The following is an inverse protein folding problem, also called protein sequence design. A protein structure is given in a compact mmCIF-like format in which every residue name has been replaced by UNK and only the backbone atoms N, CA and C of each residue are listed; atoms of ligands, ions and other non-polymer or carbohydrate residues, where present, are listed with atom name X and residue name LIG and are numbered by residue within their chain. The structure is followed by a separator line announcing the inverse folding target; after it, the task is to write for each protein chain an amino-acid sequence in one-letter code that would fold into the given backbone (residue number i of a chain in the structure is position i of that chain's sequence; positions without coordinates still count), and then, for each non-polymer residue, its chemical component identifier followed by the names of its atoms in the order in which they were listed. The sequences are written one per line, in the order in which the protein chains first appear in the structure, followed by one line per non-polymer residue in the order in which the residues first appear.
data_IF_974564197947
#
_entry.id   IF_974564197947
#
_cell.length_a   1.000
_cell.length_b   1.000
_cell.length_c   1.000
_cell.angle_alpha   90.00
_cell.angle_beta   90.00
_cell.angle_gamma   90.00
#
_symmetry.space_group_name_H-M   'P 1'
#
loop_
_entity.id
_entity.type
_entity.pdbx_description
1 polymer ?
#
# COMPACT_ATOMS: atom_id res chain seq x y z
N UNK A 1 -32.12 -16.15 -9.09
CA UNK A 1 -31.33 -15.44 -8.57
C UNK A 1 -32.33 -14.21 -8.09
N UNK A 2 -33.38 -14.54 -7.06
CA UNK A 2 -33.45 -13.25 -5.92
C UNK A 2 -32.59 -13.37 -5.20
N UNK A 3 -32.83 -12.04 -3.78
CA UNK A 3 -31.77 -11.86 -3.24
C UNK A 3 -31.09 -11.04 -2.86
N UNK A 4 -31.21 -9.63 -3.07
CA UNK A 4 -30.31 -8.61 -1.97
C UNK A 4 -31.30 -7.58 -1.99
N UNK A 5 -32.57 -6.89 -2.34
CA UNK A 5 -33.54 -6.11 -1.98
C UNK A 5 -34.15 -5.97 -0.59
N UNK A 6 -34.31 -7.38 -0.08
CA UNK A 6 -35.48 -7.63 0.65
C UNK A 6 -34.41 -7.36 2.31
N UNK A 7 -33.58 -6.70 2.59
CA UNK A 7 -32.59 -6.44 3.30
C UNK A 7 -32.18 -4.90 3.42
N UNK A 8 -32.48 -4.09 2.85
CA UNK A 8 -32.03 -2.94 2.74
C UNK A 8 -32.89 -1.94 3.61
N UNK A 9 -32.72 -0.82 4.25
CA UNK A 9 -33.67 -0.05 4.70
C UNK A 9 -34.04 0.89 3.48
N UNK A 10 -35.61 1.20 4.24
CA UNK A 10 -35.88 2.05 3.08
C UNK A 10 -35.76 3.27 3.19
N UNK A 11 -35.38 3.94 4.36
CA UNK A 11 -35.54 4.97 4.76
C UNK A 11 -34.09 5.78 4.56
N UNK A 12 -34.29 6.69 4.30
CA UNK A 12 -33.21 7.89 3.47
C UNK A 12 -31.82 8.00 4.16
N UNK A 13 -32.68 8.04 5.74
CA UNK A 13 -30.95 8.46 6.48
C UNK A 13 -30.59 7.18 6.76
N UNK A 14 -30.98 6.29 7.26
CA UNK A 14 -30.53 4.52 7.34
C UNK A 14 -29.75 4.05 6.15
N UNK A 15 -30.55 4.63 4.90
CA UNK A 15 -29.38 4.46 3.56
C UNK A 15 -27.59 5.06 3.74
N UNK A 16 -28.04 6.50 4.19
CA UNK A 16 -27.25 7.49 4.03
C UNK A 16 -26.21 6.63 5.41
N UNK A 17 -26.35 6.03 6.39
CA UNK A 17 -25.95 5.45 7.07
C UNK A 17 -24.90 4.91 7.51
N UNK A 18 -25.31 3.99 6.43
CA UNK A 18 -25.25 2.46 5.87
C UNK A 18 -23.75 2.57 4.60
N UNK A 19 -24.12 3.89 3.94
CA UNK A 19 -23.06 4.00 2.71
C UNK A 19 -22.12 4.81 3.55
N UNK A 20 -22.43 5.90 4.14
CA UNK A 20 -21.14 6.07 5.06
C UNK A 20 -20.27 5.17 6.09
N UNK A 21 -20.75 4.69 6.82
CA UNK A 21 -20.33 3.31 7.65
C UNK A 21 -19.11 2.62 6.31
N UNK A 22 -20.19 1.78 5.18
CA UNK A 22 -19.15 1.22 4.17
C UNK A 22 -17.93 1.78 3.40
N UNK A 23 -18.24 3.32 3.61
CA UNK A 23 -17.08 4.42 3.17
C UNK A 23 -15.69 4.56 3.99
N UNK A 24 -16.38 4.31 5.37
CA UNK A 24 -15.21 4.62 6.81
C UNK A 24 -14.56 3.43 6.73
N UNK A 25 -15.36 1.83 6.49
CA UNK A 25 -14.70 0.59 6.67
C UNK A 25 -13.48 0.33 5.62
N UNK A 26 -13.97 0.90 4.24
CA UNK A 26 -12.92 0.56 2.72
C UNK A 26 -11.57 1.78 3.42
N UNK A 27 -12.17 2.90 3.65
CA UNK A 27 -10.55 3.76 4.20
C UNK A 27 -9.79 3.13 5.15
N UNK A 28 -10.79 2.51 6.58
CA UNK A 28 -9.73 2.26 7.67
C UNK A 28 -9.37 0.57 7.05
N UNK A 29 -9.44 -0.21 6.02
CA UNK A 29 -8.60 -1.00 5.57
C UNK A 29 -7.40 -0.99 4.71
N UNK A 30 -7.15 0.01 4.13
CA UNK A 30 -6.63 1.14 3.14
C UNK A 30 -5.71 1.71 4.03
N UNK A 31 -6.23 2.19 5.00
CA UNK A 31 -5.09 2.25 6.48
C UNK A 31 -4.20 1.92 7.07
N UNK A 32 -4.77 0.33 7.32
CA UNK A 32 -4.42 -0.66 8.05
C UNK A 32 -3.31 -1.41 7.00
N UNK A 33 -3.59 -1.41 5.19
CA UNK A 33 -2.76 -2.03 4.48
C UNK A 33 -1.45 -1.64 4.26
N UNK A 34 -1.42 0.27 4.26
CA UNK A 34 -1.13 0.80 3.93
C UNK A 34 0.38 1.13 5.67
N UNK A 35 -0.35 0.99 6.69
CA UNK A 35 0.45 0.90 8.22
C UNK A 35 1.19 -0.29 7.50
N UNK A 36 0.86 -1.60 7.76
CA UNK A 36 1.83 -2.88 7.82
C UNK A 36 2.51 -2.85 6.54
N UNK A 37 2.80 -2.27 5.38
CA UNK A 37 3.43 -2.79 4.23
C UNK A 37 4.87 -1.21 4.73
N UNK A 38 4.25 -0.31 5.44
CA UNK A 38 5.70 0.87 5.94
C UNK A 38 6.20 0.19 6.95
N UNK A 39 5.73 -0.92 7.93
CA UNK A 39 6.51 -1.39 9.02
C UNK A 39 7.10 -2.75 8.38
N UNK A 40 7.39 -3.24 7.11
CA UNK A 40 7.82 -4.55 6.93
C UNK A 40 9.25 -4.67 6.32
N UNK A 41 9.61 -5.22 7.91
CA UNK A 41 10.87 -5.45 7.83
C UNK A 41 11.70 -6.64 8.54
N UNK A 42 12.25 -7.66 7.83
CA UNK A 42 13.10 -8.92 8.52
C UNK A 42 11.88 -10.17 8.55
N UNK A 43 12.44 -11.11 9.03
CA UNK A 43 11.68 -12.37 8.63
C UNK A 43 10.33 -12.05 9.42
N UNK A 44 9.78 -11.17 10.11
CA UNK A 44 8.74 -11.35 10.99
C UNK A 44 7.57 -10.43 9.67
N UNK A 45 8.64 -10.14 8.31
CA UNK A 45 7.60 -9.60 7.65
C UNK A 45 6.66 -10.74 6.96
N UNK A 46 6.98 -12.30 7.07
CA UNK A 46 5.95 -13.33 6.35
C UNK A 46 4.74 -13.08 6.67
N UNK A 47 5.08 -12.94 8.14
CA UNK A 47 3.31 -13.36 8.59
C UNK A 47 2.33 -11.75 8.41
N UNK A 48 3.09 -10.96 8.35
CA UNK A 48 2.35 -9.72 8.08
C UNK A 48 2.14 -9.51 6.61
N UNK A 49 2.95 -10.59 5.42
CA UNK A 49 2.53 -10.49 3.97
C UNK A 49 0.87 -11.20 4.09
N UNK A 50 0.77 -12.40 4.67
CA UNK A 50 -0.30 -13.18 4.80
C UNK A 50 -1.60 -12.41 5.76
N UNK A 51 -1.16 -11.46 6.43
CA UNK A 51 -2.23 -10.85 6.52
C UNK A 51 -2.67 -9.37 6.07
N UNK A 52 -1.76 -8.81 5.06
CA UNK A 52 -2.25 -7.72 4.00
C UNK A 52 -2.71 -8.55 2.90
N UNK A 53 -2.54 -9.89 2.74
CA UNK A 53 -3.28 -10.28 1.08
C UNK A 53 -4.73 -10.61 1.77
N UNK A 54 -4.99 -10.82 3.06
CA UNK A 54 -6.42 -11.33 3.91
C UNK A 54 -7.32 -9.90 3.80
N UNK A 55 -6.71 -8.69 4.35
CA UNK A 55 -7.08 -7.51 4.36
C UNK A 55 -7.21 -6.53 3.21
N UNK A 56 -6.23 -7.38 2.08
CA UNK A 56 -7.14 -7.09 0.61
C UNK A 56 -7.76 -7.75 -0.09
N UNK A 57 -7.87 -8.95 0.18
CA UNK A 57 -9.07 -9.56 -0.13
C UNK A 57 -10.79 -8.95 0.13
N UNK A 58 -10.16 -8.57 1.79
CA UNK A 58 -11.80 -8.26 2.09
C UNK A 58 -12.16 -6.62 1.59
N UNK A 59 -10.97 -5.79 1.21
CA UNK A 59 -11.11 -4.61 0.72
C UNK A 59 -11.76 -4.91 -0.77
N UNK A 60 -11.26 -5.84 -1.89
CA UNK A 60 -11.52 -6.20 -3.27
C UNK A 60 -12.91 -6.30 -3.08
N UNK A 61 -13.58 -7.46 -2.24
CA UNK A 61 -15.10 -7.56 -1.70
C UNK A 61 -15.88 -6.35 -1.80
N UNK A 62 -15.68 -5.22 -1.14
CA UNK A 62 -16.32 -4.47 -0.67
C UNK A 62 -15.94 -3.28 -2.28
N UNK A 63 -14.92 -3.12 -2.64
CA UNK A 63 -14.92 -2.27 -3.50
C UNK A 63 -15.82 -3.14 -4.91
N UNK A 64 -15.26 -4.02 -5.01
CA UNK A 64 -16.39 -4.37 -6.28
C UNK A 64 -18.09 -4.78 -6.02
N UNK A 65 -18.48 -4.57 -4.97
CA UNK A 65 -19.56 -3.97 -4.67
C UNK A 65 -20.42 -3.12 -5.43
N UNK A 66 -19.05 -1.64 -5.25
CA UNK A 66 -19.45 -0.49 -5.37
C UNK A 66 -19.39 -0.24 -7.09
N UNK A 67 -18.40 -0.83 -7.24
CA UNK A 67 -17.47 -0.77 -8.90
C UNK A 67 -19.33 -1.22 -9.90
N UNK A 68 -20.08 -2.04 -9.91
CA UNK A 68 -20.83 -2.41 -10.68
C UNK A 68 -21.37 -1.19 -10.92
N UNK A 69 -21.78 0.11 -10.31
CA UNK A 69 -22.77 1.45 -10.67
C UNK A 69 -22.05 2.55 -11.26
N UNK A 70 -20.28 2.10 -12.19
CA UNK A 70 -19.68 2.90 -12.19
C UNK A 70 -19.19 2.52 -13.94
N UNK A 71 -19.38 3.27 -14.92
CA UNK A 71 -18.93 2.51 -16.31
C UNK A 71 -17.30 2.63 -16.23
N UNK A 72 -16.74 1.87 -16.68
CA UNK A 72 -14.82 1.55 -16.84
C UNK A 72 -14.57 3.67 -17.63
N UNK A 73 -13.94 4.12 -16.77
CA UNK A 73 -13.28 4.96 -17.23
C UNK A 73 -11.82 4.61 -17.51
N UNK A 74 -11.28 4.59 -18.46
CA UNK A 74 -10.08 4.79 -19.28
C UNK A 74 -8.90 5.13 -17.89
N UNK A 75 -8.05 4.98 -17.96
CA UNK A 75 -7.04 5.64 -16.85
C UNK A 75 -6.45 6.70 -18.01
N UNK A 76 -6.20 7.72 -17.39
CA UNK A 76 -4.66 8.52 -18.45
C UNK A 76 -3.67 7.83 -18.34
N UNK A 77 -2.84 7.85 -20.07
CA UNK A 77 -1.79 7.41 -20.13
C UNK A 77 -0.88 8.14 -18.85
N UNK A 78 -0.22 7.67 -18.18
CA UNK A 78 0.53 8.29 -17.45
C UNK A 78 2.50 8.21 -18.14
N UNK A 79 2.57 9.14 -17.75
CA UNK A 79 3.58 9.50 -18.66
C UNK A 79 4.84 9.06 -17.38
N UNK A 80 6.10 8.61 -17.94
CA UNK A 80 6.75 8.02 -16.96
C UNK A 80 7.70 9.02 -17.06
N UNK A 81 8.16 9.29 -16.08
CA UNK A 81 9.38 10.56 -15.42
C UNK A 81 10.57 9.43 -15.73
N UNK A 82 11.01 10.14 -16.63
CA UNK A 82 12.46 9.87 -17.02
C UNK A 82 13.71 10.61 -16.44
N UNK A 83 14.44 10.32 -15.66
CA UNK A 83 15.66 10.97 -15.21
C UNK A 83 16.65 11.63 -16.13
N UNK A 84 16.73 12.60 -16.43
CA UNK A 84 18.06 13.48 -17.28
C UNK A 84 19.03 12.97 -16.73
N UNK A 85 20.11 12.38 -16.96
CA UNK A 85 21.57 12.55 -16.72
C UNK A 85 21.90 13.67 -16.59
N UNK A 86 22.86 13.34 -15.35
CA UNK A 86 23.80 14.75 -14.60
C UNK A 86 23.90 15.52 -16.03
N UNK A 87 24.33 16.81 -16.15
CA UNK A 87 24.70 17.76 -16.82
C UNK A 87 26.29 17.87 -16.66
N UNK A 88 26.95 17.56 -18.39
CA UNK A 88 28.53 17.27 -18.00
C UNK A 88 29.14 18.04 -17.51
N UNK A 89 28.86 19.42 -17.11
CA UNK A 89 29.51 20.53 -16.68
C UNK A 89 29.62 20.54 -15.01
N UNK A 90 29.21 19.60 -14.63
CA UNK A 90 28.75 19.47 -13.13
C UNK A 90 30.23 18.97 -12.78
N UNK A 91 30.52 19.21 -11.83
CA UNK A 91 32.36 18.80 -11.45
C UNK A 91 31.40 17.79 -10.43
N UNK A 92 32.20 16.45 -10.58
CA UNK A 92 31.78 14.68 -10.31
C UNK A 92 33.03 15.05 -8.97
N UNK A 93 32.44 14.90 -7.29
CA UNK A 93 33.50 14.46 -6.39
C UNK A 93 32.82 12.56 -6.19
N UNK A 94 33.85 12.07 -6.27
CA UNK A 94 33.85 10.99 -5.77
C UNK A 94 34.67 10.57 -3.88
N UNK A 95 33.71 10.23 -3.36
CA UNK A 95 34.25 10.07 -1.86
C UNK A 95 34.91 8.28 -1.56
N UNK A 96 35.85 7.90 -1.86
CA UNK A 96 35.70 6.98 -1.46
C UNK A 96 35.65 6.70 0.40
N UNK A 97 34.51 6.11 0.64
CA UNK A 97 35.20 5.60 1.80
C UNK A 97 35.48 4.63 2.54
N UNK A 98 36.73 3.83 2.67
CA UNK A 98 37.21 3.11 3.36
C UNK A 98 36.85 2.62 4.69
N UNK A 99 36.64 1.78 5.09
CA UNK A 99 36.59 1.14 6.92
C UNK A 99 38.02 1.16 7.22
N UNK A 100 37.99 1.69 8.35
CA UNK A 100 39.15 1.46 8.94
C UNK A 100 39.61 -0.25 9.41
N UNK A 101 40.49 -0.20 8.68
CA UNK A 101 41.34 -2.05 9.03
C UNK A 101 40.39 -2.75 10.17
N UNK A 102 40.36 -2.25 11.31
CA UNK A 102 39.41 -2.85 12.57
C UNK A 102 38.39 -1.66 12.96
N UNK A 103 37.03 -2.16 12.91
CA UNK A 103 35.82 -1.84 13.96
C UNK A 103 36.37 -1.73 15.10
N UNK A 104 36.33 -0.41 15.83
CA UNK A 104 36.59 -0.67 16.98
C UNK A 104 35.34 -1.39 18.21
N UNK A 105 33.77 -1.49 17.51
CA UNK A 105 33.12 -2.44 18.77
C UNK A 105 33.31 -3.54 18.55
N UNK A 106 33.84 -4.66 16.84
CA UNK A 106 33.29 -5.75 16.76
C UNK A 106 34.68 -6.43 16.79
N UNK A 107 35.95 -5.42 16.26
CA UNK A 107 37.18 -6.21 16.04
C UNK A 107 37.30 -6.77 15.05
N UNK A 108 36.75 -6.18 13.72
CA UNK A 108 36.57 -7.10 12.47
C UNK A 108 36.83 -8.56 12.43
N UNK A 109 36.03 -9.22 13.71
CA UNK A 109 35.47 -10.48 13.55
C UNK A 109 34.18 -10.82 12.75
N UNK A 110 33.97 -10.84 11.48
CA UNK A 110 32.88 -11.40 11.00
C UNK A 110 32.01 -12.34 11.97
N UNK A 111 30.62 -12.41 12.39
CA UNK A 111 29.84 -13.49 13.22
C UNK A 111 29.69 -14.62 12.36
N UNK A 112 30.35 -15.44 12.52
CA UNK A 112 29.56 -17.13 11.79
C UNK A 112 28.31 -17.41 11.99
#
# INVERSE_FOLDING_TARGET
MTLVTDSMPNDLQALKVLVSAQRAEIERLKMMIAKLRRTQFGRSSEQLDTMIDQLQLSLEELEVSQTTLTPPTEPPLRTVPRRKPLPEHLPREIHVHQPESQCADCGGKLRQ
#
